data_IF_113954561656
#
_entry.id   IF_113954561656
#
_cell.length_a   1.000
_cell.length_b   1.000
_cell.length_c   1.000
_cell.angle_alpha   90.00
_cell.angle_beta   90.00
_cell.angle_gamma   90.00
#
_symmetry.space_group_name_H-M   'P 1'
#
loop_
_entity.id
_entity.type
_entity.pdbx_description
1 polymer ?
#
# COMPACT_ATOMS: atom_id res chain seq x y z
N UNK A 1 -3.02 -7.23 20.67
CA UNK A 1 -1.44 -6.38 21.17
C UNK A 1 -1.88 -5.12 21.32
N UNK A 2 -1.04 -4.89 22.27
CA UNK A 2 -1.42 -3.36 22.55
C UNK A 2 -0.95 -2.37 21.90
N UNK A 3 -1.96 -1.65 21.15
CA UNK A 3 -1.59 -0.44 20.20
C UNK A 3 -1.15 1.05 21.29
N UNK A 4 0.02 1.71 20.59
CA UNK A 4 0.01 2.45 21.37
C UNK A 4 0.08 4.07 20.69
N UNK A 5 -1.17 4.94 20.99
CA UNK A 5 -1.49 6.12 19.94
C UNK A 5 0.60 7.03 19.73
N UNK A 6 0.56 7.33 19.13
CA UNK A 6 1.70 8.43 18.58
C UNK A 6 1.37 9.66 18.85
N UNK A 7 0.43 9.88 17.62
CA UNK A 7 0.08 11.17 17.18
C UNK A 7 -1.86 10.86 16.91
N UNK A 8 -2.69 12.00 16.63
CA UNK A 8 -4.13 12.17 16.38
C UNK A 8 -4.05 13.75 15.88
N UNK A 9 -4.42 13.99 14.85
CA UNK A 9 -4.52 15.40 14.25
C UNK A 9 -6.51 15.53 13.97
N UNK A 10 -6.62 17.05 13.68
CA UNK A 10 -7.96 16.63 13.34
C UNK A 10 -7.93 16.96 11.97
N UNK A 11 -8.25 16.36 10.98
CA UNK A 11 -8.40 16.93 8.97
C UNK A 11 -9.32 16.51 8.31
N UNK A 12 -10.09 17.95 7.73
CA UNK A 12 -11.14 17.28 7.10
C UNK A 12 -12.34 16.56 7.49
N UNK A 13 -12.47 17.52 8.87
CA UNK A 13 -13.79 16.47 10.30
C UNK A 13 -13.09 15.32 10.59
N UNK A 14 -12.62 14.31 9.85
CA UNK A 14 -11.64 13.52 10.18
C UNK A 14 -10.25 13.03 11.32
N UNK A 15 -9.90 12.32 11.78
CA UNK A 15 -8.94 12.18 12.46
C UNK A 15 -7.82 11.30 11.71
N UNK A 16 -6.59 11.80 11.58
CA UNK A 16 -5.19 11.20 11.20
C UNK A 16 -4.36 10.91 12.36
N UNK A 17 -4.24 9.35 12.63
CA UNK A 17 -3.57 9.54 13.43
C UNK A 17 -1.98 7.99 12.82
N UNK A 18 -1.02 8.44 14.19
CA UNK A 18 -0.22 7.59 14.16
C UNK A 18 -0.27 6.21 15.40
N UNK A 19 0.18 5.21 15.03
CA UNK A 19 0.36 4.00 16.20
C UNK A 19 1.89 3.50 16.33
N UNK A 20 1.53 2.96 16.79
CA UNK A 20 2.97 1.70 17.18
C UNK A 20 2.38 0.49 17.83
N UNK A 21 3.25 -0.22 17.73
CA UNK A 21 3.01 -1.61 17.93
C UNK A 21 3.76 -2.61 17.88
N UNK A 22 3.69 -3.43 18.82
CA UNK A 22 4.99 -5.04 18.72
C UNK A 22 4.79 -5.62 17.43
N UNK A 23 5.01 -5.87 16.50
CA UNK A 23 4.72 -6.59 15.57
C UNK A 23 5.55 -8.53 15.79
N UNK A 24 4.21 -9.13 15.35
CA UNK A 24 4.78 -10.56 15.67
C UNK A 24 5.29 -10.81 14.30
N UNK A 25 5.08 -10.59 12.94
CA UNK A 25 5.69 -11.32 11.70
C UNK A 25 6.86 -10.54 11.66
N UNK A 26 7.40 -9.17 12.07
CA UNK A 26 8.41 -8.85 12.15
C UNK A 26 9.15 -8.78 13.27
N UNK A 27 9.08 -9.31 13.69
CA UNK A 27 9.80 -9.50 15.79
C UNK A 27 10.56 -7.95 15.99
N UNK A 28 10.05 -6.61 15.83
CA UNK A 28 10.15 -5.71 15.86
C UNK A 28 8.80 -4.59 16.42
N UNK A 29 9.46 -3.52 16.74
CA UNK A 29 8.16 -2.21 17.15
C UNK A 29 7.94 -1.90 15.54
N UNK A 30 6.35 -1.54 15.53
CA UNK A 30 6.12 -1.37 13.57
C UNK A 30 5.27 0.11 14.15
N UNK A 31 5.21 0.91 13.39
CA UNK A 31 4.14 2.14 13.16
C UNK A 31 3.75 2.27 11.90
N UNK A 32 2.42 2.55 12.23
CA UNK A 32 1.14 2.91 10.76
C UNK A 32 0.32 3.98 10.96
N UNK A 33 -0.05 4.81 9.70
CA UNK A 33 -1.12 5.66 10.40
C UNK A 33 -2.13 5.66 9.75
N UNK A 34 -3.53 5.59 10.20
CA UNK A 34 -4.62 5.15 10.03
C UNK A 34 -5.47 6.85 10.04
N UNK A 35 -6.13 7.23 8.87
CA UNK A 35 -7.09 8.02 8.91
C UNK A 35 -8.77 7.85 9.11
N UNK A 36 -8.99 8.27 10.06
CA UNK A 36 -10.69 7.87 10.46
C UNK A 36 -11.29 8.98 10.13
N UNK A 37 -12.40 8.47 8.58
CA UNK A 37 -13.20 9.71 8.37
C UNK A 37 -14.66 9.59 9.07
N UNK A 38 -15.10 11.18 9.18
CA UNK A 38 -16.11 11.02 9.87
C UNK A 38 -16.95 10.12 10.14
N UNK A 39 -17.62 9.57 9.10
CA UNK A 39 -18.56 8.31 9.57
C UNK A 39 -17.94 7.66 10.18
N UNK A 40 -16.43 7.27 10.59
CA UNK A 40 -16.44 6.22 11.22
C UNK A 40 -16.59 6.28 12.97
N UNK A 41 -17.05 7.64 13.27
CA UNK A 41 -17.90 7.75 14.50
C UNK A 41 -19.11 7.05 14.76
N UNK A 42 -19.60 7.10 13.34
CA UNK A 42 -21.28 7.07 13.83
C UNK A 42 -21.25 5.12 13.13
N UNK A 43 -20.23 4.57 12.53
CA UNK A 43 -20.81 3.11 11.83
C UNK A 43 -18.89 2.84 11.64
N UNK A 44 -18.84 1.59 11.24
CA UNK A 44 -17.62 0.40 10.41
C UNK A 44 -17.65 1.14 9.08
N UNK A 45 -16.72 1.56 8.60
CA UNK A 45 -15.78 2.10 7.15
C UNK A 45 -15.23 0.76 6.55
N UNK A 46 -14.98 0.98 4.86
CA UNK A 46 -14.31 -0.05 4.18
C UNK A 46 -12.93 0.77 4.72
N UNK A 47 -11.77 -0.16 3.80
CA UNK A 47 -10.40 0.14 4.50
C UNK A 47 -10.27 -0.01 3.57
N UNK A 48 -9.29 0.96 3.11
CA UNK A 48 -8.13 1.08 1.59
C UNK A 48 -6.54 1.10 2.26
N UNK A 49 -5.65 0.25 1.71
CA UNK A 49 -4.41 0.22 2.25
C UNK A 49 -3.50 0.86 1.47
N UNK A 50 -2.98 2.03 1.81
CA UNK A 50 -1.79 2.75 0.69
C UNK A 50 -0.12 2.12 1.13
N UNK A 51 0.64 1.34 0.27
CA UNK A 51 1.77 1.01 0.47
C UNK A 51 2.62 2.11 -0.23
N UNK A 52 3.46 2.09 0.89
CA UNK A 52 4.19 3.16 0.15
C UNK A 52 5.84 2.58 -0.97
N UNK A 53 6.46 4.21 -1.76
CA UNK A 53 7.52 3.31 -2.08
C UNK A 53 9.11 2.95 -1.34
N UNK A 54 10.23 2.69 -1.55
CA UNK A 54 11.46 2.83 -1.51
C UNK A 54 11.54 4.37 -0.43
N UNK A 55 12.48 3.81 0.64
CA UNK A 55 12.81 5.32 2.05
C UNK A 55 11.75 5.79 2.64
N UNK A 56 10.48 5.62 2.32
CA UNK A 56 9.22 6.56 3.29
C UNK A 56 9.18 5.55 4.17
N UNK A 57 8.30 6.34 5.07
CA UNK A 57 7.75 5.52 6.26
C UNK A 57 6.21 5.46 6.24
N UNK A 58 5.32 5.69 7.44
CA UNK A 58 4.31 5.71 8.02
C UNK A 58 3.53 6.79 7.57
N UNK A 59 5.19 8.07 7.69
CA UNK A 59 4.65 9.65 7.71
C UNK A 59 4.62 10.31 5.97
N UNK A 60 5.33 9.80 5.06
CA UNK A 60 5.12 10.05 3.81
C UNK A 60 3.94 10.98 2.70
N UNK A 61 3.15 9.79 2.92
CA UNK A 61 1.90 9.71 2.14
C UNK A 61 1.13 10.50 2.96
N UNK A 62 0.39 10.28 4.38
CA UNK A 62 -0.49 11.63 5.31
C UNK A 62 0.47 12.97 4.97
N UNK A 63 1.22 13.18 4.92
CA UNK A 63 1.82 14.57 5.19
C UNK A 63 1.24 15.04 3.72
N UNK A 64 1.70 14.51 2.76
CA UNK A 64 2.30 14.81 0.95
C UNK A 64 1.16 14.80 0.22
N UNK A 65 0.58 13.63 0.06
CA UNK A 65 -0.12 13.13 -0.65
C UNK A 65 -1.75 13.77 -0.68
N UNK A 66 -2.35 14.30 -0.08
CA UNK A 66 -3.67 15.40 0.46
C UNK A 66 -5.15 14.80 0.07
N UNK A 67 -4.34 13.39 0.04
CA UNK A 67 -5.87 11.82 -0.12
C UNK A 67 -6.87 12.54 0.73
N UNK A 68 -6.91 13.08 2.07
CA UNK A 68 -7.79 13.55 3.09
C UNK A 68 -9.28 13.58 3.13
N UNK A 69 -9.15 14.91 1.92
CA UNK A 69 -10.68 15.65 1.29
C UNK A 69 -11.68 14.12 1.00
N UNK A 70 -10.70 13.72 -0.15
CA UNK A 70 -11.76 12.56 -0.64
C UNK A 70 -12.25 11.84 -0.12
N UNK A 71 -10.66 10.90 0.82
CA UNK A 71 -11.26 9.86 1.88
C UNK A 71 -12.23 10.00 3.12
N UNK A 72 -12.38 11.39 3.26
CA UNK A 72 -13.66 12.39 4.36
C UNK A 72 -14.77 12.24 3.80
N UNK A 73 -15.06 12.74 2.15
CA UNK A 73 -15.96 12.98 1.42
C UNK A 73 -16.68 11.28 1.44
N UNK A 74 -15.84 10.08 1.03
CA UNK A 74 -16.27 9.02 0.86
C UNK A 74 -16.60 8.29 1.90
N UNK A 75 -15.82 8.98 2.73
CA UNK A 75 -16.22 7.74 3.94
C UNK A 75 -15.23 6.58 4.15
N UNK A 76 -14.31 6.58 4.11
CA UNK A 76 -13.14 5.69 3.91
C UNK A 76 -11.99 5.58 4.84
N UNK A 77 -11.48 4.69 5.71
CA UNK A 77 -10.24 4.37 6.40
C UNK A 77 -9.28 4.51 5.90
N UNK A 78 -8.24 4.74 5.83
CA UNK A 78 -7.31 4.68 4.97
C UNK A 78 -5.74 4.80 5.98
N UNK A 79 -5.22 3.01 6.13
CA UNK A 79 -4.34 2.77 6.70
C UNK A 79 -2.54 2.93 5.58
N UNK A 80 -1.73 3.67 6.20
CA UNK A 80 -0.39 3.88 5.31
C UNK A 80 0.44 2.85 6.80
N UNK A 81 1.00 1.78 6.53
CA UNK A 81 2.02 1.28 7.25
C UNK A 81 3.02 1.84 6.65
N UNK A 82 4.00 1.60 7.51
CA UNK A 82 5.90 1.60 7.05
C UNK A 82 6.34 0.49 5.90
N UNK A 83 7.20 0.63 5.43
CA UNK A 83 7.92 -0.02 3.89
C UNK A 83 8.86 -1.20 4.68
N UNK A 84 9.17 -0.92 5.90
CA UNK A 84 10.27 -2.45 6.15
C UNK A 84 9.94 -2.12 8.24
N UNK A 85 10.66 -3.56 8.73
CA UNK A 85 10.73 -3.64 9.53
C UNK A 85 12.08 -2.41 10.28
N UNK A 86 12.30 -1.92 11.36
CA UNK A 86 13.02 -1.05 12.28
C UNK A 86 13.68 -1.36 13.20
N UNK A 87 14.63 -0.74 13.04
CA UNK A 87 15.78 -0.43 14.10
C UNK A 87 15.93 -2.33 14.76
N UNK A 88 16.32 -3.13 13.89
CA UNK A 88 16.72 -4.77 14.18
C UNK A 88 18.28 -4.99 14.15
N UNK A 89 18.72 -3.98 13.53
CA UNK A 89 20.16 -3.75 13.87
C UNK A 89 21.19 -5.13 13.00
N UNK A 90 20.33 -5.36 12.04
CA UNK A 90 20.36 -6.40 11.20
C UNK A 90 22.18 -5.97 9.88
N UNK A 91 23.06 -6.42 9.99
CA UNK A 91 24.14 -6.14 8.98
C UNK A 91 23.66 -6.12 7.75
N UNK A 92 24.52 -4.86 7.30
CA UNK A 92 23.99 -4.89 5.72
C UNK A 92 22.22 -4.01 5.88
N UNK A 93 21.67 -4.03 6.42
CA UNK A 93 20.43 -3.32 6.36
C UNK A 93 20.12 -1.39 6.28
N UNK A 94 20.70 -1.03 6.74
CA UNK A 94 21.20 0.44 6.55
C UNK A 94 22.03 0.89 5.37
N UNK A 95 22.88 -0.25 4.40
CA UNK A 95 23.94 0.30 3.81
C UNK A 95 23.82 1.21 2.16
N UNK A 96 22.67 0.79 2.24
CA UNK A 96 21.75 1.06 0.81
C UNK A 96 20.17 1.45 0.90
N UNK A 97 19.99 2.82 -0.20
CA UNK A 97 18.72 2.85 -0.11
C UNK A 97 17.43 2.56 -0.62
N UNK A 98 18.02 1.04 -1.99
CA UNK A 98 17.17 0.47 -2.34
C UNK A 98 16.93 -1.16 -1.89
N UNK A 99 17.46 -1.10 -0.40
CA UNK A 99 17.33 -2.69 -0.19
C UNK A 99 17.92 -2.29 1.58
N UNK A 100 17.01 -3.55 2.41
CA UNK A 100 17.06 -3.46 3.57
C UNK A 100 15.80 -2.20 4.38
N UNK A 101 16.56 -1.42 5.14
CA UNK A 101 15.41 -0.19 5.85
C UNK A 101 15.23 0.83 4.93
N UNK A 102 13.68 1.20 5.04
CA UNK A 102 12.89 1.08 4.25
C UNK A 102 12.37 0.57 2.39
N UNK A 103 12.98 -0.46 2.41
CA UNK A 103 13.18 -1.21 1.10
C UNK A 103 12.68 -2.44 1.11
N UNK A 104 11.25 -3.06 2.19
CA UNK A 104 11.31 -4.21 2.23
C UNK A 104 10.71 -5.12 1.03
N UNK A 105 10.21 -4.34 -0.13
CA UNK A 105 9.58 -5.20 -1.22
C UNK A 105 8.39 -6.00 -0.74
N UNK A 106 7.73 -5.58 0.19
CA UNK A 106 6.04 -6.35 0.35
C UNK A 106 6.66 -7.90 0.16
N UNK A 107 7.51 -8.57 0.95
CA UNK A 107 8.07 -10.30 0.50
C UNK A 107 7.95 -10.68 1.83
N UNK A 108 8.21 -11.93 1.73
CA UNK A 108 8.46 -12.67 2.60
C UNK A 108 10.06 -13.27 2.63
N UNK A 109 10.93 -12.56 2.91
CA UNK A 109 12.53 -13.21 3.28
C UNK A 109 12.36 -14.29 3.57
N UNK A 110 13.32 -15.12 2.41
CA UNK A 110 13.38 -16.96 3.04
C UNK A 110 15.32 -16.80 3.26
N UNK A 111 15.89 -15.93 3.00
CA UNK A 111 17.48 -15.96 3.44
C UNK A 111 17.85 -15.35 4.76
N UNK A 112 19.10 -15.63 5.20
CA UNK A 112 19.60 -14.85 6.26
C UNK A 112 20.48 -13.88 5.85
N UNK A 113 20.20 -12.86 6.62
CA UNK A 113 19.70 -12.75 8.52
C UNK A 113 18.17 -12.09 8.27
N UNK A 114 17.70 -11.69 6.78
CA UNK A 114 16.79 -11.19 6.54
C UNK A 114 15.36 -12.26 7.43
N UNK A 115 15.47 -13.46 6.90
CA UNK A 115 14.10 -14.55 7.13
C UNK A 115 13.69 -13.98 8.22
N UNK A 116 13.75 -13.29 9.55
CA UNK A 116 12.97 -12.98 10.45
C UNK A 116 11.96 -12.09 11.12
N UNK A 117 12.90 -11.08 9.87
CA UNK A 117 12.32 -9.54 10.33
C UNK A 117 11.78 -8.92 9.06
N UNK A 118 12.49 -9.67 8.17
CA UNK A 118 11.56 -9.12 6.25
C UNK A 118 10.76 -9.73 6.05
N UNK A 119 9.43 -9.55 6.67
CA UNK A 119 8.42 -10.45 6.24
C UNK A 119 6.87 -9.29 6.13
N UNK A 120 7.28 -8.45 5.12
CA UNK A 120 6.39 -7.45 4.97
C UNK A 120 5.29 -8.18 4.04
N UNK A 121 5.50 -8.92 3.29
CA UNK A 121 4.18 -10.11 2.80
C UNK A 121 2.87 -10.43 3.78
N UNK A 122 3.45 -11.04 4.99
CA UNK A 122 3.13 -11.79 6.09
C UNK A 122 2.33 -10.34 6.76
N UNK A 123 3.08 -9.00 6.93
CA UNK A 123 2.47 -8.31 7.94
C UNK A 123 1.23 -7.36 7.08
N UNK A 124 1.47 -6.97 5.91
CA UNK A 124 0.43 -6.17 4.99
C UNK A 124 -0.78 -7.49 4.99
N UNK A 125 -0.36 -8.55 5.00
CA UNK A 125 -1.81 -8.87 4.41
C UNK A 125 -2.53 -9.85 5.33
N UNK A 126 -1.70 -10.25 6.80
CA UNK A 126 -2.78 -11.29 7.98
C UNK A 126 -2.40 -9.88 9.13
N UNK A 127 -1.18 -9.71 9.81
CA UNK A 127 -1.19 -9.25 10.90
C UNK A 127 -2.03 -7.81 11.07
N UNK A 128 -1.37 -6.84 9.67
CA UNK A 128 -1.66 -5.71 10.04
C UNK A 128 -3.49 -5.58 9.52
N UNK A 129 -3.93 -6.53 8.70
CA UNK A 129 -5.65 -5.99 8.26
C UNK A 129 -6.27 -6.95 9.82
N UNK A 130 -5.86 -7.76 10.44
CA UNK A 130 -6.43 -8.38 11.63
C UNK A 130 -5.84 -7.29 12.76
N UNK A 131 -5.46 -6.42 12.98
CA UNK A 131 -4.76 -5.65 14.03
C UNK A 131 -5.97 -4.83 14.10
N UNK A 132 -6.20 -4.13 12.64
CA UNK A 132 -6.88 -2.90 12.01
C UNK A 132 -8.04 -3.44 12.28
N UNK A 133 -9.09 -4.41 11.65
CA UNK A 133 -10.21 -5.09 12.33
C UNK A 133 -10.68 -5.34 13.49
N UNK A 134 -9.38 -5.73 14.70
CA UNK A 134 -9.59 -5.71 15.88
C UNK A 134 -10.01 -4.47 17.14
N UNK A 135 -9.48 -3.57 16.14
CA UNK A 135 -8.68 -2.05 17.08
C UNK A 135 -10.23 -0.41 16.49
N UNK A 136 -10.04 -0.94 15.48
CA UNK A 136 -10.82 0.40 14.74
C UNK A 136 -12.21 0.41 13.99
N UNK A 137 -13.03 1.29 13.64
CA UNK A 137 -14.49 0.71 12.68
C UNK A 137 -13.88 0.70 11.48
N UNK A 138 -13.60 -0.56 11.43
CA UNK A 138 -13.15 -1.66 10.02
C UNK A 138 -14.51 -2.10 9.66
N UNK A 139 -14.67 -1.98 8.29
CA UNK A 139 -15.54 -3.45 7.80
C UNK A 139 -14.53 -4.37 7.12
N UNK A 140 -14.63 -5.58 7.66
CA UNK A 140 -13.38 -5.99 7.31
C UNK A 140 -13.47 -7.13 6.32
N UNK A 141 -14.77 -6.75 5.70
CA UNK A 141 -15.21 -7.65 4.36
C UNK A 141 -15.31 -6.54 2.95
N UNK A 142 -14.89 -5.58 3.09
CA UNK A 142 -14.55 -4.59 2.15
C UNK A 142 -13.15 -3.89 2.51
N UNK A 143 -12.37 -4.62 1.84
CA UNK A 143 -10.92 -3.80 1.93
C UNK A 143 -10.63 -3.71 0.32
N UNK A 144 -9.65 -2.54 0.18
CA UNK A 144 -8.39 -2.15 -1.41
C UNK A 144 -7.31 -1.89 -0.91
N UNK A 145 -6.30 -2.07 -1.68
CA UNK A 145 -5.16 -2.05 -1.81
C UNK A 145 -4.45 -0.99 -2.86
N UNK A 146 -3.85 -0.05 -2.24
CA UNK A 146 -3.40 0.79 -3.77
C UNK A 146 -1.44 1.47 -3.15
N UNK A 147 -0.23 1.70 -3.88
CA UNK A 147 0.64 2.28 -3.59
C UNK A 147 1.51 2.82 -5.14
N UNK A 148 2.70 3.41 -4.46
CA UNK A 148 3.25 4.23 -5.04
C UNK A 148 4.71 3.18 -5.00
N UNK A 149 5.02 2.99 -6.46
CA UNK A 149 6.66 2.26 -6.93
C UNK A 149 6.87 1.05 -6.40
N UNK A 150 7.43 0.75 -5.64
CA UNK A 150 7.58 -0.49 -4.55
C UNK A 150 6.07 -0.81 -4.05
N UNK A 151 5.55 0.57 -3.72
CA UNK A 151 4.00 -0.20 -3.10
C UNK A 151 2.97 0.11 -3.70
N UNK A 152 3.67 0.02 -5.01
CA UNK A 152 2.00 0.00 -6.00
C UNK A 152 2.88 -1.64 -6.87
N UNK A 153 3.80 -2.13 -6.66
CA UNK A 153 4.65 -3.70 -6.95
C UNK A 153 3.42 -4.13 -5.69
N UNK A 154 3.92 -4.11 -4.85
CA UNK A 154 3.24 -4.63 -3.17
C UNK A 154 1.81 -4.65 -3.28
N UNK A 155 0.99 -3.82 -4.06
CA UNK A 155 -0.46 -3.73 -3.98
C UNK A 155 -0.60 -4.79 -4.96
N UNK A 156 0.11 -4.40 -6.24
CA UNK A 156 -0.75 -5.69 -7.32
C UNK A 156 -0.30 -6.88 -6.75
N UNK A 157 0.85 -7.21 -5.77
CA UNK A 157 1.03 -8.57 -5.63
C UNK A 157 0.10 -9.08 -4.44
N UNK A 158 0.00 -8.48 -3.72
CA UNK A 158 -0.89 -8.67 -2.44
C UNK A 158 -2.42 -8.74 -3.16
N UNK A 159 -2.88 -8.38 -4.12
CA UNK A 159 -4.30 -8.47 -5.34
C UNK A 159 -4.49 -9.56 -5.55
N UNK A 160 -3.14 -10.00 -6.24
CA UNK A 160 -2.89 -11.11 -7.40
C UNK A 160 -2.55 -12.39 -6.65
N UNK A 161 -2.27 -12.37 -5.63
CA UNK A 161 -2.10 -13.54 -4.94
C UNK A 161 -3.27 -13.85 -4.18
N UNK A 162 -4.03 -13.09 -3.97
CA UNK A 162 -5.09 -13.78 -3.05
C UNK A 162 -6.32 -13.83 -3.55
N UNK A 163 -6.27 -14.53 -4.54
CA UNK A 163 -7.49 -15.79 -4.92
C UNK A 163 -6.68 -16.80 -5.15
N UNK A 164 -6.59 -17.82 -4.07
CA UNK A 164 -5.96 -19.08 -4.10
C UNK A 164 -4.91 -19.64 -4.32
N UNK A 165 -3.08 -19.39 -3.93
CA UNK A 165 -2.06 -20.22 -4.24
C UNK A 165 -1.49 -19.58 -5.04
N UNK A 166 -0.13 -19.00 -4.69
CA UNK A 166 1.11 -19.02 -5.50
C UNK A 166 2.69 -18.29 -4.48
N UNK A 167 3.66 -18.87 -5.15
CA UNK A 167 5.22 -18.30 -4.63
C UNK A 167 5.26 -17.37 -5.13
N UNK A 168 4.62 -16.72 -6.08
CA UNK A 168 5.40 -15.64 -7.03
C UNK A 168 5.30 -14.30 -6.36
N UNK A 169 6.01 -13.70 -6.71
CA UNK A 169 6.58 -12.04 -6.21
C UNK A 169 6.41 -11.20 -7.47
N UNK A 170 6.02 -11.50 -8.70
CA UNK A 170 5.86 -10.77 -9.64
C UNK A 170 4.70 -10.35 -10.15
N UNK A 171 4.32 -9.06 -10.39
CA UNK A 171 2.58 -8.52 -10.75
C UNK A 171 2.88 -8.96 -12.10
N UNK A 172 3.06 -9.12 -12.86
CA UNK A 172 3.21 -9.42 -14.37
C UNK A 172 3.53 -10.88 -14.82
N UNK A 173 3.95 -11.43 -13.90
CA UNK A 173 4.03 -12.63 -13.71
C UNK A 173 1.98 -13.29 -13.20
N UNK A 174 2.46 -12.80 -11.80
CA UNK A 174 1.04 -13.26 -10.82
C UNK A 174 -0.17 -13.28 -12.04
N UNK A 175 -0.60 -11.91 -13.00
CA UNK A 175 -1.54 -11.84 -13.21
C UNK A 175 -2.10 -12.65 -14.29
N UNK A 176 -0.88 -13.41 -15.04
CA UNK A 176 -1.15 -14.92 -15.85
C UNK A 176 -1.61 -15.42 -15.69
N UNK A 177 -1.38 -15.87 -14.26
CA UNK A 177 -2.33 -17.04 -13.11
C UNK A 177 -3.58 -16.46 -12.27
N UNK A 178 -3.67 -15.46 -12.02
CA UNK A 178 -4.98 -14.58 -11.69
C UNK A 178 -6.16 -15.41 -12.15
N UNK A 179 -7.62 -15.64 -11.39
CA UNK A 179 -8.74 -16.54 -11.70
C UNK A 179 -9.47 -15.69 -12.61
N UNK A 180 -10.96 -16.12 -13.08
CA UNK A 180 -11.83 -15.13 -13.99
C UNK A 180 -12.31 -14.53 -12.79
N UNK A 181 -12.38 -13.53 -12.10
CA UNK A 181 -12.40 -12.46 -11.25
C UNK A 181 -12.51 -11.17 -11.32
N UNK A 182 -13.34 -10.26 -11.61
CA UNK A 182 -13.11 -9.06 -12.07
C UNK A 182 -12.33 -7.86 -11.46
N UNK A 183 -11.10 -7.63 -11.60
CA UNK A 183 -9.97 -6.80 -10.93
C UNK A 183 -10.19 -5.38 -11.93
N UNK A 184 -10.41 -4.38 -11.44
CA UNK A 184 -10.36 -3.10 -12.43
C UNK A 184 -9.26 -2.99 -11.77
N UNK A 185 -8.01 -2.65 -12.75
CA UNK A 185 -7.03 -2.13 -12.03
C UNK A 185 -6.68 -0.86 -12.52
N UNK A 186 -6.19 0.83 -12.29
CA UNK A 186 -6.28 1.73 -12.49
C UNK A 186 -4.45 1.81 -12.00
N UNK A 187 -3.19 2.49 -13.10
CA UNK A 187 -2.03 2.69 -13.13
C UNK A 187 -2.39 4.21 -13.96
N UNK A 188 -1.61 4.99 -13.28
CA UNK A 188 -1.21 6.40 -13.28
C UNK A 188 0.51 6.29 -13.33
N UNK A 189 0.96 6.60 -14.23
CA UNK A 189 2.53 7.09 -15.15
C UNK A 189 2.80 8.05 -14.94
N UNK A 190 4.00 8.36 -14.19
CA UNK A 190 4.38 9.95 -14.85
C UNK A 190 5.55 9.68 -16.52
N UNK A 191 4.98 10.16 -17.19
CA UNK A 191 5.63 10.35 -18.58
C UNK A 191 7.52 10.90 -18.29
N UNK A 192 7.37 11.59 -17.35
CA UNK A 192 8.98 12.14 -17.29
C UNK A 192 9.56 11.73 -15.87
N UNK A 193 9.03 10.79 -15.47
CA UNK A 193 9.84 9.88 -14.46
C UNK A 193 11.02 8.99 -14.41
N UNK A 194 12.00 9.08 -14.04
CA UNK A 194 13.41 9.11 -14.12
C UNK A 194 13.35 7.15 -14.13
N UNK A 195 12.46 6.71 -13.37
CA UNK A 195 12.88 5.38 -12.97
C UNK A 195 11.91 4.43 -13.96
N UNK A 196 11.06 5.24 -14.79
CA UNK A 196 10.56 5.19 -16.22
C UNK A 196 11.60 4.68 -16.88
N UNK A 197 12.48 5.88 -17.50
CA UNK A 197 13.33 6.08 -18.32
C UNK A 197 14.39 5.12 -17.89
N UNK A 198 14.72 4.70 -16.83
CA UNK A 198 15.86 4.38 -16.48
C UNK A 198 15.34 2.22 -16.42
N UNK A 199 13.99 2.09 -17.04
CA UNK A 199 13.83 0.60 -17.29
C UNK A 199 12.87 0.13 -15.84
N UNK A 200 13.08 0.66 -14.61
CA UNK A 200 12.64 -0.30 -13.20
C UNK A 200 11.12 -0.17 -13.13
N UNK A 201 10.49 0.54 -13.85
CA UNK A 201 8.71 0.35 -13.73
C UNK A 201 8.48 -0.46 -14.62
N UNK A 202 8.46 -0.63 -16.04
CA UNK A 202 8.39 -1.82 -16.96
C UNK A 202 6.43 -1.89 -16.89
N UNK A 203 5.61 -1.08 -17.04
CA UNK A 203 4.38 -0.78 -16.99
C UNK A 203 3.56 -1.27 -18.31
N UNK A 204 4.12 -1.16 -19.25
CA UNK A 204 3.63 -2.31 -20.61
C UNK A 204 4.14 -3.57 -20.25
N UNK A 205 4.85 -3.83 -19.63
CA UNK A 205 4.85 -5.77 -19.48
C UNK A 205 3.44 -6.34 -18.47
N UNK A 206 3.11 -4.99 -17.63
CA UNK A 206 1.98 -5.11 -17.01
C UNK A 206 1.01 -5.59 -17.78
N UNK A 207 0.93 -4.51 -18.76
CA UNK A 207 -0.64 -4.50 -19.68
C UNK A 207 -0.71 -5.30 -20.35
N UNK A 208 0.42 -5.56 -21.10
CA UNK A 208 0.46 -6.94 -21.80
C UNK A 208 0.15 -7.97 -21.38
N UNK A 209 0.78 -8.72 -20.50
CA UNK A 209 -0.06 -9.53 -19.41
C UNK A 209 -1.33 -9.65 -19.03
N UNK A 210 -1.75 -8.73 -18.47
CA UNK A 210 -3.46 -8.34 -18.11
C UNK A 210 -3.77 -8.27 -19.52
N UNK A 211 -4.11 -7.94 -20.76
CA UNK A 211 -4.59 -7.95 -21.68
C UNK A 211 -5.05 -9.63 -22.21
N UNK A 212 -3.28 -10.15 -22.26
CA UNK A 212 -3.62 -11.60 -22.81
C UNK A 212 -4.62 -12.28 -21.48
N UNK A 213 -4.96 -11.62 -20.25
CA UNK A 213 -6.06 -12.59 -19.48
C UNK A 213 -6.88 -11.83 -19.62
N UNK A 214 -7.31 -10.74 -20.42
CA UNK A 214 -8.76 -9.56 -20.24
C UNK A 214 -8.94 -9.29 -18.75
N UNK A 215 -7.79 -8.70 -18.18
CA UNK A 215 -7.98 -8.33 -16.93
C UNK A 215 -7.93 -6.65 -17.64
N UNK A 216 -9.27 -5.94 -16.93
CA UNK A 216 -8.93 -4.85 -17.07
C UNK A 216 -7.93 -3.62 -16.15
N UNK A 217 -7.52 -2.96 -17.52
CA UNK A 217 -6.15 -2.37 -16.63
C UNK A 217 -6.80 -0.89 -17.18
N UNK A 218 -6.86 0.19 -16.85
CA UNK A 218 -7.05 1.69 -16.94
C UNK A 218 -5.49 2.13 -17.08
N UNK A 219 -4.91 2.47 -17.61
CA UNK A 219 -3.22 2.97 -17.93
C UNK A 219 -3.27 4.13 -18.27
N UNK A 220 -2.96 5.24 -17.82
CA UNK A 220 -2.93 6.82 -17.87
C UNK A 220 -1.41 7.38 -17.82
N UNK A 221 -1.10 7.39 -18.88
CA UNK A 221 0.08 8.16 -19.17
C UNK A 221 0.28 9.71 -18.64
N UNK A 222 0.94 10.35 -17.85
CA UNK A 222 0.72 11.83 -17.20
C UNK A 222 1.94 12.10 -17.65
N UNK A 223 1.64 13.81 -18.83
CA UNK A 223 2.71 13.89 -19.63
C UNK A 223 3.46 15.26 -18.75
N UNK A 224 4.53 15.48 -18.23
CA UNK A 224 5.44 16.79 -17.38
C UNK A 224 5.34 15.83 -16.01
N UNK A 225 4.45 14.73 -15.80
CA UNK A 225 4.83 14.51 -14.47
C UNK A 225 5.79 13.34 -14.01
N UNK A 226 6.48 13.30 -12.76
CA UNK A 226 7.51 13.09 -12.30
C UNK A 226 7.10 11.41 -11.54
N UNK A 227 8.20 10.77 -10.48
CA UNK A 227 7.82 10.39 -9.56
C UNK A 227 7.40 10.68 -7.84
N UNK A 228 7.13 11.82 -8.01
CA UNK A 228 7.41 12.51 -6.33
C UNK A 228 5.27 12.63 -5.88
N UNK A 229 5.49 13.15 -4.63
CA UNK A 229 4.36 13.00 -4.15
C UNK A 229 3.74 14.40 -4.93
N UNK A 230 4.19 14.85 -5.46
CA UNK A 230 3.41 16.23 -6.18
C UNK A 230 2.70 15.44 -7.29
N UNK A 231 3.13 15.06 -8.24
CA UNK A 231 2.58 13.33 -9.31
C UNK A 231 1.53 13.25 -8.66
N UNK A 232 1.65 12.26 -7.56
CA UNK A 232 0.73 10.99 -6.84
C UNK A 232 -0.75 12.63 -5.70
N UNK A 233 -0.29 13.59 -5.09
CA UNK A 233 -0.65 14.40 -4.74
C UNK A 233 -2.12 15.52 -6.02
N UNK A 234 -1.19 14.72 -7.36
CA UNK A 234 -2.60 15.67 -8.72
C UNK A 234 -3.47 14.68 -8.96
N UNK A 235 -3.51 13.64 -8.78
CA UNK A 235 -3.97 12.20 -9.13
C UNK A 235 -5.10 11.53 -7.60
N UNK A 236 -4.06 11.61 -6.65
CA UNK A 236 -5.20 10.91 -5.24
C UNK A 236 -6.44 10.69 -5.58
N UNK A 237 -6.89 11.96 -5.63
CA UNK A 237 -8.54 11.77 -5.69
C UNK A 237 -9.26 11.03 -6.76
N UNK A 238 -8.72 10.56 -8.08
CA UNK A 238 -9.41 9.86 -8.67
C UNK A 238 -9.05 8.39 -7.87
N UNK A 239 -7.85 8.14 -7.78
CA UNK A 239 -7.58 7.21 -6.95
C UNK A 239 -8.42 6.71 -5.77
N UNK A 240 -8.85 7.35 -5.15
CA UNK A 240 -10.06 7.58 -3.83
C UNK A 240 -11.18 7.46 -4.48
N UNK A 241 -11.76 7.91 -5.36
CA UNK A 241 -12.97 7.91 -5.81
C UNK A 241 -12.98 6.13 -6.71
N UNK A 242 -11.72 6.02 -7.33
CA UNK A 242 -11.64 4.72 -7.77
C UNK A 242 -12.35 3.36 -7.08
N UNK A 243 -11.36 3.71 -5.78
CA UNK A 243 -11.64 2.24 -4.76
C UNK A 243 -13.16 2.41 -4.26
N UNK A 244 -13.70 3.65 -4.32
CA UNK A 244 -14.20 4.14 -3.41
C UNK A 244 -15.92 3.54 -3.86
N UNK A 245 -15.93 3.27 -5.42
CA UNK A 245 -16.66 2.96 -6.38
C UNK A 245 -17.12 1.46 -6.01
N UNK A 246 -15.53 0.59 -5.90
CA UNK A 246 -15.57 -1.38 -5.35
C UNK A 246 -16.02 -1.59 -3.98
N UNK A 247 -15.67 -0.44 -3.17
CA UNK A 247 -15.94 -0.87 -1.56
C UNK A 247 -16.90 -0.43 -1.26
N UNK A 248 -17.99 -0.23 -2.30
CA UNK A 248 -18.96 1.40 -1.89
C UNK A 248 -19.71 1.95 -0.80
N UNK A 249 -18.39 2.54 -0.69
CA UNK A 249 -18.72 3.66 0.24
C UNK A 249 -19.32 5.08 0.03
#
# INVERSE_FOLDING_TARGET
>A
MALKQISSNKCFGGLQKVFEHDSVELKCKMKFAIYLPPKAESGKCPALYWLSGLTCTEQNFISKSGYHQAASEHGLVVIAPDTSPRGCNIKGEDESWDFGTGAGFYVNATEDPWKTNYRMYSYVTEELPQLINANFPVDPQRMSIFGHSMGGHGALICALKNPGKYKAYDATYLVKSYPDSQLDILIDQGKDDQFLIDGQLLPEHFISASSEKKIPVVFRLQEGYDHSYYFIATFIADHIRHHAKYLNA
#
